data_IF_628622288191
#
_entry.id   IF_628622288191
#
_cell.length_a   1.000
_cell.length_b   1.000
_cell.length_c   1.000
_cell.angle_alpha   90.00
_cell.angle_beta   90.00
_cell.angle_gamma   90.00
#
_symmetry.space_group_name_H-M   'P 1'
#
loop_
_entity.id
_entity.type
_entity.pdbx_description
1 polymer ?
#
# COMPACT_ATOMS: atom_id res chain seq x y z
N UNK A 1 -20.68 -22.37 -14.52
CA UNK A 1 -20.08 -21.34 -14.94
C UNK A 1 -18.66 -21.36 -14.50
N UNK A 2 -17.95 -20.55 -14.95
CA UNK A 2 -16.74 -20.69 -14.98
C UNK A 2 -16.11 -19.02 -14.74
N UNK A 3 -15.87 -18.55 -13.58
CA UNK A 3 -15.66 -16.79 -13.08
C UNK A 3 -14.25 -16.96 -12.34
N UNK A 4 -13.85 -15.94 -12.99
CA UNK A 4 -12.17 -15.81 -12.69
C UNK A 4 -12.23 -14.47 -11.96
N UNK A 5 -11.11 -14.53 -11.59
CA UNK A 5 -11.16 -12.67 -10.66
C UNK A 5 -9.54 -12.72 -10.77
N UNK A 6 -9.01 -11.21 -10.80
CA UNK A 6 -7.59 -10.86 -10.98
C UNK A 6 -8.13 -10.33 -9.63
N UNK A 7 -7.06 -10.52 -8.53
CA UNK A 7 -7.15 -9.56 -7.58
C UNK A 7 -7.36 -10.75 -6.13
N UNK A 8 -7.06 -10.65 -4.94
CA UNK A 8 -7.95 -11.04 -3.74
C UNK A 8 -7.48 -10.03 -2.87
N UNK A 9 -7.30 -9.03 -2.28
CA UNK A 9 -7.58 -8.43 -1.87
C UNK A 9 -9.12 -7.90 -0.69
N UNK A 10 -9.17 -7.24 -1.10
CA UNK A 10 -10.77 -6.95 -0.78
C UNK A 10 -12.18 -7.16 -1.73
N UNK A 11 -12.24 -6.58 -2.63
CA UNK A 11 -12.96 -6.22 -4.22
C UNK A 11 -12.84 -7.64 -4.30
N UNK A 12 -11.82 -8.48 -4.81
CA UNK A 12 -12.07 -10.22 -5.59
C UNK A 12 -12.35 -10.72 -4.68
N UNK A 13 -11.66 -10.93 -2.92
CA UNK A 13 -12.38 -12.02 -2.12
C UNK A 13 -13.99 -11.71 -1.66
N UNK A 14 -14.20 -10.60 -1.99
CA UNK A 14 -15.97 -10.32 -1.55
C UNK A 14 -16.92 -10.62 -2.35
N UNK A 15 -15.97 -10.32 -3.56
CA UNK A 15 -16.60 -11.23 -4.91
C UNK A 15 -17.39 -12.12 -5.41
N UNK A 16 -15.76 -12.93 -4.91
CA UNK A 16 -16.19 -14.41 -5.20
C UNK A 16 -17.39 -15.37 -4.25
N UNK A 17 -16.97 -14.76 -2.38
CA UNK A 17 -17.38 -15.16 -1.29
C UNK A 17 -19.23 -14.85 -1.82
N UNK A 18 -19.70 -14.02 -2.69
CA UNK A 18 -21.18 -13.46 -3.14
C UNK A 18 -21.43 -14.16 -4.40
N UNK A 19 -20.80 -14.61 -5.06
CA UNK A 19 -20.77 -14.93 -6.54
C UNK A 19 -20.75 -16.61 -5.76
N UNK A 20 -20.09 -17.11 -5.31
CA UNK A 20 -20.76 -18.40 -4.49
C UNK A 20 -22.07 -18.49 -3.99
N UNK A 21 -22.25 -17.69 -3.15
CA UNK A 21 -23.68 -17.60 -2.39
C UNK A 21 -24.96 -17.66 -3.26
N UNK A 22 -24.63 -16.92 -4.39
CA UNK A 22 -25.61 -16.76 -5.84
C UNK A 22 -25.60 -17.90 -7.05
N UNK A 23 -24.17 -19.07 -7.18
CA UNK A 23 -23.92 -19.67 -7.74
C UNK A 23 -23.23 -21.01 -6.76
N UNK A 24 -24.28 -21.88 -6.57
CA UNK A 24 -23.21 -22.68 -5.80
C UNK A 24 -22.67 -24.06 -6.11
N UNK A 25 -22.84 -23.71 -7.91
CA UNK A 25 -22.05 -24.63 -8.47
C UNK A 25 -20.92 -24.32 -9.96
N UNK A 26 -20.94 -22.60 -9.24
CA UNK A 26 -20.20 -21.86 -10.25
C UNK A 26 -18.81 -22.57 -9.53
N UNK A 27 -18.09 -23.01 -10.87
CA UNK A 27 -16.29 -22.90 -10.80
C UNK A 27 -15.77 -21.11 -10.44
N UNK A 28 -14.97 -21.14 -9.30
CA UNK A 28 -14.57 -19.77 -8.96
C UNK A 28 -13.45 -19.73 -8.64
N UNK A 29 -12.13 -19.13 -9.54
CA UNK A 29 -10.49 -19.21 -9.78
C UNK A 29 -10.30 -17.33 -9.28
N UNK A 30 -9.31 -17.45 -8.28
CA UNK A 30 -8.91 -15.79 -8.22
C UNK A 30 -7.29 -16.16 -8.14
N UNK A 31 -6.80 -15.16 -9.20
CA UNK A 31 -5.62 -15.63 -9.74
C UNK A 31 -5.01 -13.90 -8.35
N UNK A 32 -3.58 -13.95 -8.04
CA UNK A 32 -3.12 -13.18 -7.43
C UNK A 32 -1.42 -13.13 -7.65
N UNK A 33 -1.15 -11.53 -7.67
CA UNK A 33 -0.20 -11.76 -7.88
C UNK A 33 1.43 -11.90 -6.72
N UNK A 34 0.37 -10.87 -5.59
CA UNK A 34 1.08 -11.26 -4.04
C UNK A 34 0.83 -12.53 -3.64
N UNK A 35 1.17 -12.62 -2.39
CA UNK A 35 1.58 -14.06 -1.56
C UNK A 35 0.53 -13.64 -0.24
N UNK A 36 0.39 -12.20 -0.28
CA UNK A 36 -1.15 -11.77 0.74
C UNK A 36 -2.19 -11.77 0.12
N UNK A 37 -3.35 -12.26 0.86
CA UNK A 37 -4.18 -11.80 0.66
C UNK A 37 -5.74 -11.95 1.45
N UNK A 38 -6.51 -10.88 1.45
CA UNK A 38 -7.99 -10.87 2.36
C UNK A 38 -7.14 -9.81 3.24
N UNK A 39 -5.91 -9.20 3.39
CA UNK A 39 -5.33 -8.68 4.43
C UNK A 39 -6.50 -6.83 4.68
N UNK A 40 -6.05 -6.62 5.93
CA UNK A 40 -6.62 -5.34 6.29
C UNK A 40 -5.70 -4.05 5.56
N UNK A 41 -5.90 -3.85 4.74
CA UNK A 41 -5.07 -2.46 4.32
C UNK A 41 -4.80 -1.58 5.33
N UNK A 42 -5.85 -0.61 5.62
CA UNK A 42 -6.47 0.05 7.29
C UNK A 42 -5.49 0.18 8.03
N UNK A 43 -5.21 -1.52 8.68
CA UNK A 43 -4.30 -2.12 9.62
C UNK A 43 -2.87 -1.49 9.73
N UNK A 44 -2.23 -1.52 8.58
CA UNK A 44 -0.75 -2.22 8.40
C UNK A 44 0.08 -0.72 8.79
N UNK A 45 -1.00 0.88 9.08
CA UNK A 45 0.11 1.89 9.85
C UNK A 45 0.17 0.98 11.35
N UNK A 46 -0.46 0.48 11.46
CA UNK A 46 -0.73 0.25 13.40
C UNK A 46 -0.18 -0.91 13.80
N UNK A 47 0.02 -1.79 12.50
CA UNK A 47 1.29 -2.91 12.53
C UNK A 47 2.41 -2.66 12.23
N UNK A 48 2.62 -1.12 11.36
CA UNK A 48 3.93 -0.60 11.22
C UNK A 48 4.67 -0.18 13.02
N UNK A 49 3.98 0.74 13.42
CA UNK A 49 3.60 1.05 14.51
C UNK A 49 4.02 0.24 15.80
N UNK A 50 3.55 -0.99 15.90
CA UNK A 50 3.46 -1.83 16.57
C UNK A 50 2.36 -1.98 17.97
N UNK A 51 1.30 -1.02 17.56
CA UNK A 51 -0.07 -1.24 18.03
C UNK A 51 -0.41 -2.67 17.96
N UNK A 52 -0.61 -3.15 16.39
CA UNK A 52 -0.88 -4.64 16.53
C UNK A 52 0.83 -5.18 16.35
N UNK A 53 0.71 -6.69 16.72
CA UNK A 53 2.15 -7.13 17.24
C UNK A 53 1.96 -8.69 16.13
N UNK A 54 0.87 -9.01 15.83
CA UNK A 54 0.89 -10.58 15.12
C UNK A 54 0.47 -9.69 14.06
N UNK A 55 1.48 -10.25 12.84
CA UNK A 55 1.05 -10.31 11.56
C UNK A 55 -0.26 -10.91 10.52
N UNK A 56 -0.49 -12.19 12.06
CA UNK A 56 -1.73 -13.06 11.21
C UNK A 56 -2.84 -12.15 11.60
N UNK A 57 -2.83 -10.95 12.74
CA UNK A 57 -4.08 -10.14 12.75
C UNK A 57 -4.58 -9.26 11.63
N UNK A 58 -3.75 -8.85 10.75
CA UNK A 58 -3.41 -8.00 9.53
C UNK A 58 -3.76 -8.85 8.20
N UNK A 59 -3.20 -10.24 7.91
CA UNK A 59 -3.61 -11.03 7.25
C UNK A 59 -4.42 -12.46 7.86
N UNK A 60 -5.45 -12.21 8.04
CA UNK A 60 -6.77 -13.32 8.71
C UNK A 60 -6.88 -14.28 8.05
N UNK A 61 -6.38 -14.36 6.71
CA UNK A 61 -6.94 -15.10 5.67
C UNK A 61 -6.18 -15.01 4.70
N UNK A 62 -5.84 -16.97 4.49
CA UNK A 62 -4.95 -17.82 3.31
C UNK A 62 -6.07 -18.28 2.05
N UNK A 63 -5.36 -18.70 1.29
CA UNK A 63 -5.80 -19.42 0.43
C UNK A 63 -6.93 -20.97 0.86
N UNK A 64 -6.31 -21.11 1.54
CA UNK A 64 -7.03 -22.60 2.12
C UNK A 64 -8.69 -22.39 3.21
N UNK A 65 -8.55 -20.85 3.64
CA UNK A 65 -9.76 -20.34 4.54
C UNK A 65 -10.98 -20.21 3.17
N UNK A 66 -10.34 -19.84 1.87
CA UNK A 66 -11.59 -19.47 0.95
C UNK A 66 -11.42 -20.76 0.13
N UNK A 67 -10.92 -22.09 0.04
CA UNK A 67 -11.14 -23.12 -0.40
C UNK A 67 -12.15 -23.85 0.17
N UNK A 68 -12.54 -23.65 1.97
CA UNK A 68 -12.81 -24.49 2.75
C UNK A 68 -14.10 -23.72 2.74
N UNK A 69 -14.11 -22.54 3.46
CA UNK A 69 -15.50 -21.80 3.52
C UNK A 69 -16.62 -21.82 2.38
N UNK A 70 -15.73 -21.22 1.32
CA UNK A 70 -16.25 -21.01 0.01
C UNK A 70 -16.24 -22.09 -1.61
N UNK A 71 -15.83 -23.07 -1.36
CA UNK A 71 -15.21 -23.83 -2.18
C UNK A 71 -14.70 -22.53 -3.64
N UNK A 72 -13.64 -21.71 -3.26
CA UNK A 72 -13.31 -21.38 -3.73
C UNK A 72 -11.53 -21.13 -4.22
N UNK A 73 -11.21 -21.37 -5.47
CA UNK A 73 -10.20 -21.57 -5.76
C UNK A 73 -8.85 -20.07 -5.69
N UNK A 74 -8.03 -20.11 -5.05
CA UNK A 74 -7.14 -18.86 -4.79
C UNK A 74 -5.45 -19.42 -4.94
N UNK A 75 -4.87 -18.66 -6.28
CA UNK A 75 -3.80 -18.91 -6.57
C UNK A 75 -2.91 -17.81 -6.55
N UNK A 76 -2.18 -17.46 -5.03
CA UNK A 76 -1.32 -16.40 -5.01
C UNK A 76 0.10 -16.87 -5.88
N UNK A 77 0.90 -15.79 -5.95
CA UNK A 77 2.14 -15.61 -6.58
C UNK A 77 1.61 -15.78 -8.21
N UNK A 78 0.73 -15.89 -8.93
CA UNK A 78 0.15 -15.67 -10.30
C UNK A 78 -0.35 -14.71 -11.21
N UNK A 79 0.40 -14.04 -11.64
CA UNK A 79 0.25 -12.40 -12.28
C UNK A 79 -0.53 -12.85 -13.80
N UNK A 80 -2.08 -12.23 -14.30
CA UNK A 80 -2.31 -12.16 -15.12
C UNK A 80 -1.42 -11.42 -16.17
N UNK A 81 -1.41 -11.64 -17.04
CA UNK A 81 -0.10 -11.35 -18.12
C UNK A 81 -1.23 -10.26 -19.32
N UNK A 82 -1.62 -11.32 -19.54
CA UNK A 82 -2.91 -10.67 -21.47
C UNK A 82 -4.20 -11.28 -20.45
N UNK A 83 -4.91 -10.22 -21.21
CA UNK A 83 -6.54 -10.43 -21.50
C UNK A 83 -7.12 -10.44 -23.09
N UNK A 84 -7.56 -11.89 -23.02
CA UNK A 84 -7.97 -11.90 -24.40
C UNK A 84 -10.14 -11.83 -24.63
N UNK A 85 -10.49 -11.02 -24.32
CA UNK A 85 -11.54 -10.83 -24.21
C UNK A 85 -12.70 -11.53 -25.39
N UNK A 86 -11.78 -11.53 -26.91
CA UNK A 86 -12.79 -12.32 -27.64
C UNK A 86 -12.87 -13.87 -27.32
N UNK A 87 -11.97 -14.25 -27.24
CA UNK A 87 -11.19 -15.64 -26.58
C UNK A 87 -11.92 -16.14 -25.30
N UNK A 88 -12.40 -15.25 -24.88
CA UNK A 88 -12.41 -15.56 -23.16
C UNK A 88 -11.48 -15.88 -22.28
N UNK A 89 -9.96 -15.49 -22.61
CA UNK A 89 -9.02 -16.53 -22.35
C UNK A 89 -7.96 -15.41 -21.63
N UNK A 90 -7.18 -15.75 -20.67
CA UNK A 90 -6.13 -15.13 -20.09
C UNK A 90 -4.95 -15.88 -20.10
N UNK A 91 -3.85 -14.93 -20.42
CA UNK A 91 -2.35 -15.64 -19.92
C UNK A 91 -1.86 -15.27 -19.04
N UNK A 92 -1.14 -16.40 -17.77
CA UNK A 92 -1.08 -16.34 -16.49
C UNK A 92 0.02 -16.40 -16.24
N UNK A 93 0.93 -16.10 -15.58
CA UNK A 93 2.37 -16.41 -15.34
C UNK A 93 2.74 -17.21 -13.74
N UNK A 94 2.99 -18.46 -13.55
CA UNK A 94 3.26 -18.23 -12.03
C UNK A 94 4.50 -17.80 -11.84
N UNK A 95 4.99 -16.72 -10.99
CA UNK A 95 6.58 -16.20 -10.48
C UNK A 95 7.52 -16.83 -9.94
N UNK A 96 6.91 -18.41 -9.07
CA UNK A 96 7.74 -19.19 -8.51
C UNK A 96 8.24 -19.74 -9.45
N UNK A 97 7.81 -20.87 -10.57
CA UNK A 97 8.31 -21.69 -11.62
C UNK A 97 8.49 -20.71 -12.85
N UNK A 98 7.94 -19.36 -13.20
CA UNK A 98 8.15 -18.89 -14.45
C UNK A 98 7.01 -19.34 -15.69
N UNK A 99 6.22 -20.43 -15.02
CA UNK A 99 5.44 -21.62 -16.13
C UNK A 99 4.28 -20.55 -16.39
N UNK A 100 4.47 -20.31 -17.61
CA UNK A 100 3.38 -19.40 -18.42
C UNK A 100 2.00 -20.52 -18.97
N UNK A 101 0.91 -20.01 -18.51
CA UNK A 101 -0.22 -21.12 -19.07
C UNK A 101 -1.66 -19.91 -19.45
N UNK A 102 -2.55 -21.03 -19.98
CA UNK A 102 -3.84 -20.31 -20.59
C UNK A 102 -5.12 -20.43 -19.71
N UNK A 103 -5.95 -19.88 -19.28
CA UNK A 103 -6.83 -20.01 -18.71
C UNK A 103 -8.20 -19.47 -19.32
N UNK A 104 -9.41 -20.49 -19.51
CA UNK A 104 -9.92 -19.86 -19.70
C UNK A 104 -11.46 -19.22 -18.86
N UNK A 105 -12.38 -18.22 -19.50
CA UNK A 105 -13.86 -18.06 -18.78
C UNK A 105 -15.18 -17.82 -18.91
N UNK A 106 -15.88 -18.19 -18.40
CA UNK A 106 -17.26 -17.43 -18.84
C UNK A 106 -17.42 -16.11 -18.11
N UNK A 107 -16.80 -15.83 -17.18
CA UNK A 107 -17.29 -14.35 -16.77
C UNK A 107 -16.02 -13.96 -15.71
N UNK A 108 -15.87 -12.56 -16.14
CA UNK A 108 -14.01 -12.45 -15.62
C UNK A 108 -14.60 -11.22 -14.89
N UNK A 109 -13.94 -10.88 -13.34
CA UNK A 109 -14.07 -9.60 -12.75
C UNK A 109 -12.36 -8.90 -12.47
N UNK A 110 -12.43 -8.14 -12.84
CA UNK A 110 -11.39 -7.18 -12.58
C UNK A 110 -11.37 -6.24 -10.94
N UNK A 111 -10.20 -6.80 -10.14
CA UNK A 111 -10.01 -6.31 -9.13
C UNK A 111 -8.57 -5.97 -8.69
N UNK A 112 -7.64 -5.67 -9.67
CA UNK A 112 -6.06 -6.01 -10.03
C UNK A 112 -5.52 -4.13 -8.88
N UNK A 113 -6.56 -3.83 -8.41
CA UNK A 113 -6.19 -2.79 -7.36
C UNK A 113 -5.20 -1.38 -7.94
N UNK A 114 -4.35 -1.28 -7.36
CA UNK A 114 -3.38 -0.06 -7.50
C UNK A 114 -1.91 0.06 -6.95
N UNK A 115 -0.77 0.90 -8.01
CA UNK A 115 0.76 0.93 -7.19
C UNK A 115 0.61 2.03 -6.51
N UNK A 116 1.56 2.27 -5.32
CA UNK A 116 1.75 3.34 -4.60
C UNK A 116 2.62 4.29 -5.63
N UNK A 117 2.25 5.34 -6.19
CA UNK A 117 3.10 6.61 -7.01
C UNK A 117 4.09 6.75 -6.03
N UNK A 118 5.20 6.81 -6.85
CA UNK A 118 7.02 6.95 -6.70
C UNK A 118 7.53 7.94 -8.07
N UNK A 119 7.88 9.21 -6.89
CA UNK A 119 8.08 10.45 -7.83
C UNK A 119 9.34 10.51 -8.09
N UNK A 120 9.85 10.09 -9.88
CA UNK A 120 11.15 10.29 -9.74
C UNK A 120 12.12 11.51 -9.03
N UNK A 121 12.02 11.47 -7.97
CA UNK A 121 13.06 12.32 -7.48
C UNK A 121 14.56 11.64 -7.00
N UNK A 122 15.75 12.19 -7.19
CA UNK A 122 16.85 11.20 -7.30
C UNK A 122 17.21 11.17 -6.12
N UNK A 123 17.60 10.28 -5.44
CA UNK A 123 18.01 8.97 -4.01
C UNK A 123 16.66 8.88 -4.00
N UNK A 124 15.70 8.72 -4.80
CA UNK A 124 14.53 7.63 -4.37
C UNK A 124 14.49 6.24 -4.32
N UNK A 125 15.18 5.73 -5.04
CA UNK A 125 15.86 4.44 -5.26
C UNK A 125 16.66 3.94 -4.10
N UNK A 126 17.03 4.82 -2.68
CA UNK A 126 17.42 4.15 -1.48
C UNK A 126 16.54 3.24 -0.52
N UNK A 127 17.13 2.51 -0.31
CA UNK A 127 16.99 1.50 0.53
C UNK A 127 15.67 1.85 1.69
N UNK A 128 15.78 3.32 2.28
CA UNK A 128 15.26 3.82 3.79
C UNK A 128 14.01 4.08 2.88
N UNK A 129 13.79 4.47 1.82
CA UNK A 129 12.68 5.38 1.00
C UNK A 129 11.29 4.28 0.62
N UNK A 130 10.45 4.66 1.29
CA UNK A 130 9.68 3.54 1.35
C UNK A 130 7.88 4.47 1.25
N UNK A 131 7.18 3.46 0.40
CA UNK A 131 5.66 3.48 0.28
C UNK A 131 5.17 2.40 0.67
N UNK A 132 3.82 2.96 1.34
CA UNK A 132 3.11 1.72 1.89
C UNK A 132 1.70 1.84 0.81
N UNK A 133 1.61 0.20 0.58
CA UNK A 133 0.29 -0.08 -0.39
C UNK A 133 0.30 -1.34 0.13
N UNK A 134 1.54 -2.30 0.29
CA UNK A 134 0.77 -3.95 0.84
C UNK A 134 1.37 -4.46 2.06
N UNK A 135 1.34 -5.85 2.22
CA UNK A 135 1.61 -5.76 3.87
C UNK A 135 3.58 -6.16 3.74
N UNK A 136 3.64 -6.76 2.23
CA UNK A 136 5.21 -6.69 2.19
C UNK A 136 5.62 -5.17 2.39
N UNK A 137 5.24 -3.95 1.75
CA UNK A 137 6.28 -2.73 2.15
C UNK A 137 6.10 -2.62 3.35
N UNK A 138 4.37 -3.13 4.29
CA UNK A 138 4.65 -2.83 5.50
C UNK A 138 5.54 -3.62 6.27
N UNK A 139 5.84 -5.04 5.88
CA UNK A 139 7.09 -5.74 6.74
C UNK A 139 8.54 -4.92 6.76
N UNK A 140 8.62 -4.29 5.73
CA UNK A 140 9.56 -3.93 5.27
C UNK A 140 9.99 -2.34 6.04
N UNK A 141 8.96 -1.66 6.19
CA UNK A 141 8.98 -0.45 6.93
C UNK A 141 9.05 -0.98 8.48
N UNK A 142 8.05 -1.99 9.14
CA UNK A 142 8.26 -2.14 10.45
C UNK A 142 9.82 -2.72 10.83
N UNK A 143 10.10 -3.36 10.12
CA UNK A 143 11.75 -4.25 9.82
C UNK A 143 12.84 -3.00 10.36
N UNK A 144 12.90 -1.95 9.72
CA UNK A 144 13.28 -0.32 9.50
C UNK A 144 13.13 -0.13 11.08
N UNK A 145 12.21 0.42 11.27
CA UNK A 145 11.79 0.63 12.93
C UNK A 145 12.22 -0.20 13.85
N UNK A 146 11.81 -0.95 13.43
CA UNK A 146 12.48 -2.16 15.07
C UNK A 146 13.63 -1.84 14.95
N UNK A 147 14.94 -2.54 13.80
CA UNK A 147 15.79 -2.75 14.03
C UNK A 147 16.80 -1.15 14.07
N UNK A 148 16.64 -0.23 13.31
CA UNK A 148 17.88 1.13 13.34
C UNK A 148 16.67 1.72 13.94
N UNK A 149 15.84 1.66 14.94
CA UNK A 149 15.30 2.80 15.64
C UNK A 149 15.36 4.45 15.46
N UNK A 150 14.62 4.31 14.46
CA UNK A 150 14.77 5.97 13.57
C UNK A 150 14.20 6.99 14.50
N UNK A 151 14.63 8.13 14.40
CA UNK A 151 14.67 9.04 15.30
C UNK A 151 13.10 10.74 14.43
N UNK A 152 13.73 10.33 13.31
CA UNK A 152 13.04 11.67 12.20
C UNK A 152 12.75 10.43 11.14
N UNK A 153 11.20 10.97 10.91
CA UNK A 153 10.75 10.61 9.29
C UNK A 153 10.19 11.87 8.61
N UNK A 154 10.37 12.03 7.10
CA UNK A 154 10.07 12.97 6.68
C UNK A 154 8.86 12.22 5.48
N UNK A 155 7.52 12.39 5.64
CA UNK A 155 6.48 11.91 5.13
C UNK A 155 6.31 13.12 4.23
N UNK A 156 6.08 12.44 2.46
CA UNK A 156 6.10 13.79 1.67
C UNK A 156 4.80 13.13 1.02
N UNK A 157 3.91 14.15 1.27
CA UNK A 157 2.05 13.76 1.10
C UNK A 157 1.71 13.86 2.62
N UNK A 158 0.47 14.40 2.05
CA UNK A 158 -0.71 14.56 3.82
C UNK A 158 -1.61 14.31 3.38
N UNK A 159 -2.30 13.19 2.18
CA UNK A 159 -3.24 12.09 2.03
C UNK A 159 -3.51 11.30 3.31
N UNK A 160 -4.28 10.42 3.52
CA UNK A 160 -4.84 9.82 4.18
C UNK A 160 -3.93 8.93 4.65
N UNK A 161 -2.91 8.28 4.00
CA UNK A 161 -2.32 7.29 4.51
C UNK A 161 -0.72 7.87 5.01
N UNK A 162 -0.62 8.94 4.42
CA UNK A 162 0.14 10.08 5.08
C UNK A 162 0.14 10.58 6.97
N UNK A 163 -0.78 10.61 6.85
CA UNK A 163 -1.86 10.78 8.11
C UNK A 163 -1.77 9.95 8.92
N UNK A 164 -2.26 8.89 8.95
CA UNK A 164 -2.28 7.54 9.58
C UNK A 164 -0.70 7.17 9.98
N UNK A 165 0.31 6.82 9.05
CA UNK A 165 1.72 6.83 9.53
C UNK A 165 2.07 8.14 10.02
N UNK A 166 1.80 9.53 10.13
CA UNK A 166 2.31 10.42 10.63
C UNK A 166 2.07 10.39 12.57
N UNK A 167 0.53 9.47 12.96
CA UNK A 167 -0.77 8.95 13.60
C UNK A 167 0.92 8.04 14.59
N UNK A 168 1.28 7.25 13.39
CA UNK A 168 2.14 6.06 13.98
C UNK A 168 3.21 6.16 14.40
N UNK A 169 4.03 7.09 13.38
CA UNK A 169 5.35 7.10 14.05
C UNK A 169 5.33 8.23 15.18
N UNK A 170 4.67 9.24 15.36
CA UNK A 170 4.43 10.05 16.43
C UNK A 170 4.69 8.92 17.75
N UNK A 171 3.02 8.54 17.62
CA UNK A 171 3.33 7.15 18.83
C UNK A 171 4.45 6.49 19.21
N UNK A 172 5.35 6.09 18.35
CA UNK A 172 6.48 5.49 18.73
C UNK A 172 7.87 7.04 19.06
N UNK A 173 7.26 8.22 19.41
CA UNK A 173 8.15 8.88 19.54
C UNK A 173 9.01 9.48 18.89
N UNK A 174 8.94 9.05 17.29
CA UNK A 174 9.45 9.56 16.07
C UNK A 174 9.00 10.55 16.04
N UNK A 175 10.29 11.77 15.44
CA UNK A 175 9.71 13.16 14.89
C UNK A 175 9.30 13.15 13.61
N UNK A 176 7.97 13.61 13.83
CA UNK A 176 7.52 13.18 12.08
C UNK A 176 7.91 14.87 11.51
N UNK A 177 7.79 15.29 10.54
CA UNK A 177 7.63 16.04 9.08
C UNK A 177 7.16 15.58 8.44
N UNK A 178 5.80 15.69 8.16
CA UNK A 178 4.84 16.67 6.23
C UNK A 178 5.58 17.35 5.63
N UNK A 179 5.79 16.81 4.35
CA UNK A 179 6.07 17.95 3.00
C UNK A 179 4.43 17.22 2.30
N UNK A 180 3.96 18.84 2.01
CA UNK A 180 2.85 18.64 1.13
C UNK A 180 2.88 19.75 -0.32
N UNK A 181 2.48 19.30 -1.17
CA UNK A 181 2.44 20.46 -2.45
C UNK A 181 1.19 21.62 -1.86
N UNK A 182 0.50 20.78 -2.08
CA UNK A 182 -1.11 21.95 -1.60
C UNK A 182 -0.50 22.86 -0.74
N UNK A 183 -1.49 23.69 -0.60
CA UNK A 183 -1.25 24.90 0.37
C UNK A 183 -1.85 24.68 2.02
N UNK A 184 -1.95 23.47 1.84
CA UNK A 184 -2.98 22.85 3.14
C UNK A 184 -2.87 21.48 3.02
N UNK A 185 -2.94 20.61 4.39
CA UNK A 185 -3.01 19.33 4.55
C UNK A 185 -3.78 18.82 4.05
N UNK A 186 -4.45 17.43 4.43
CA UNK A 186 -5.36 16.33 3.12
C UNK A 186 -5.94 17.76 2.03
N UNK A 187 -5.73 17.89 0.66
CA UNK A 187 -6.14 18.81 0.20
C UNK A 187 -7.67 18.15 -0.35
N UNK A 188 -8.08 17.34 0.23
CA UNK A 188 -9.58 16.64 -0.31
C UNK A 188 -10.72 17.22 0.84
N UNK A 189 -9.83 17.79 1.65
CA UNK A 189 -10.57 18.76 2.84
C UNK A 189 -11.23 20.61 2.60
N UNK A 190 -12.01 20.44 2.78
CA UNK A 190 -12.52 22.17 3.01
C UNK A 190 -11.27 22.54 4.07
N UNK A 191 -10.62 24.03 3.36
CA UNK A 191 -9.65 24.93 3.59
C UNK A 191 -9.97 24.83 5.40
N UNK A 192 -11.50 25.30 5.80
CA UNK A 192 -11.20 25.79 6.95
C UNK A 192 -11.38 24.38 8.02
N UNK A 193 -11.47 23.17 7.34
CA UNK A 193 -11.21 21.81 8.00
C UNK A 193 -9.51 21.54 8.10
N UNK A 194 -8.65 21.96 6.70
CA UNK A 194 -7.45 21.41 6.94
C UNK A 194 -6.88 22.21 8.20
N UNK A 195 -7.19 23.38 7.84
CA UNK A 195 -6.47 24.63 8.90
C UNK A 195 -6.54 23.97 10.32
N UNK A 196 -7.75 23.70 11.18
CA UNK A 196 -8.25 22.95 12.29
C UNK A 196 -7.31 21.72 12.31
N UNK A 197 -7.00 20.80 11.07
CA UNK A 197 -6.33 19.73 11.14
C UNK A 197 -4.75 20.12 11.52
N UNK A 198 -4.23 21.13 10.88
CA UNK A 198 -3.16 21.72 11.21
C UNK A 198 -2.50 21.78 12.51
N UNK A 199 -3.26 22.57 13.01
CA UNK A 199 -3.32 23.39 14.34
C UNK A 199 -3.29 22.28 15.12
N UNK A 200 -4.23 21.02 15.28
CA UNK A 200 -3.94 19.10 15.64
C UNK A 200 -2.82 19.02 16.01
N UNK A 201 -2.64 19.04 14.70
CA UNK A 201 -1.20 18.34 14.20
C UNK A 201 0.15 18.48 14.80
N UNK A 202 0.05 20.52 15.01
CA UNK A 202 1.25 21.15 15.60
C UNK A 202 1.36 20.77 16.81
N UNK A 203 -0.09 21.09 17.46
CA UNK A 203 -0.15 20.64 18.76
C UNK A 203 0.39 18.76 19.80
N UNK A 204 0.40 17.75 18.30
CA UNK A 204 1.10 16.41 18.82
C UNK A 204 2.49 16.27 18.11
N UNK A 205 3.10 17.80 18.14
CA UNK A 205 4.39 18.52 17.53
C UNK A 205 4.91 17.78 16.31
N UNK A 206 3.86 16.95 15.29
CA UNK A 206 4.44 17.48 13.97
C UNK A 206 4.64 18.27 13.54
N UNK A 207 5.73 18.44 12.57
CA UNK A 207 6.33 19.51 12.20
C UNK A 207 5.54 19.35 10.54
N UNK A 208 4.72 20.56 10.01
CA UNK A 208 4.79 20.36 8.53
C UNK A 208 4.64 21.38 7.68
N UNK A 209 4.94 21.37 6.72
CA UNK A 209 5.43 22.31 5.44
C UNK A 209 4.63 22.10 4.39
N UNK A 210 3.49 23.54 3.91
CA UNK A 210 2.76 23.26 3.39
C UNK A 210 3.29 23.94 1.81
N UNK A 211 2.74 23.89 0.85
CA UNK A 211 3.17 25.03 -1.07
C UNK A 211 4.61 24.47 -1.12
N UNK A 212 5.04 23.57 -0.29
CA UNK A 212 6.37 23.28 -1.04
C UNK A 212 6.37 21.83 -1.38
N UNK A 213 7.76 21.30 -2.22
CA UNK A 213 7.61 19.81 -2.14
C UNK A 213 9.10 18.89 -2.46
N UNK A 214 9.47 17.56 -2.05
CA UNK A 214 10.78 16.83 -2.49
C UNK A 214 11.39 17.60 -3.51
N UNK A 215 12.78 17.94 -3.46
CA UNK A 215 13.13 18.14 -4.80
C UNK A 215 14.46 16.87 -5.37
N UNK A 216 14.79 16.20 -3.90
CA UNK A 216 16.09 15.51 -3.70
C UNK A 216 16.20 15.03 -2.33
N UNK A 217 16.67 13.19 -2.48
CA UNK A 217 16.82 12.99 -0.83
C UNK A 217 18.55 12.98 -1.43
N UNK A 218 19.59 13.03 -0.25
CA UNK A 218 20.79 13.04 0.16
C UNK A 218 21.21 12.04 1.29
N UNK A 219 22.42 11.78 1.10
CA UNK A 219 23.03 11.04 2.20
C UNK A 219 23.56 9.48 0.95
N UNK A 220 24.82 9.00 2.20
CA UNK A 220 25.51 7.57 1.55
C UNK A 220 25.44 6.89 2.46
N UNK A 221 25.05 5.19 2.72
CA UNK A 221 24.54 4.54 1.33
C UNK A 221 22.94 5.19 1.61
N UNK A 222 22.23 5.40 2.82
CA UNK A 222 21.09 5.89 3.02
C UNK A 222 20.71 7.20 3.12
N UNK A 223 19.35 7.61 2.91
CA UNK A 223 19.13 9.03 2.78
C UNK A 223 19.21 9.28 4.12
N UNK A 224 19.70 10.43 4.32
CA UNK A 224 19.90 11.16 5.53
C UNK A 224 19.39 13.22 5.59
N UNK A 225 19.08 13.03 4.53
CA UNK A 225 17.98 14.76 4.58
C UNK A 225 17.53 14.48 3.07
N UNK A 226 16.00 15.47 3.06
CA UNK A 226 15.18 15.82 2.21
C UNK A 226 15.52 17.62 1.83
N UNK A 227 16.00 17.42 0.22
CA UNK A 227 16.25 19.26 -0.17
C UNK A 227 14.63 18.91 -0.30
N UNK A 228 14.00 20.22 -0.36
CA UNK A 228 12.57 21.02 -0.58
C UNK A 228 13.19 21.75 -2.04
N UNK A 229 11.86 21.72 -3.27
CA UNK A 229 11.92 22.83 -3.99
C UNK A 229 12.24 24.22 -3.42
N UNK A 230 12.22 24.73 -1.93
CA UNK A 230 12.55 25.97 -1.83
C UNK A 230 13.94 25.87 -1.73
N UNK A 231 14.92 25.26 -1.40
CA UNK A 231 15.94 25.29 -1.17
C UNK A 231 16.28 24.50 0.47
N UNK A 232 15.03 24.69 0.80
CA UNK A 232 15.06 24.24 2.69
C UNK A 232 15.23 22.10 2.64
N UNK A 233 16.52 22.59 3.72
CA UNK A 233 16.97 21.35 4.05
C UNK A 233 16.27 20.60 5.77
N UNK A 234 15.57 19.21 4.97
CA UNK A 234 14.87 18.18 6.56
C UNK A 234 15.98 17.07 7.16
N UNK A 235 16.29 16.77 7.95
CA UNK A 235 16.98 15.88 8.58
C UNK A 235 16.07 14.93 8.59
N UNK A 236 16.46 13.23 8.35
CA UNK A 236 15.88 12.23 8.52
C UNK A 236 16.50 11.18 8.25
N UNK A 237 15.73 10.03 9.31
CA UNK A 237 16.72 8.73 9.04
C UNK A 237 15.87 8.03 8.39
N UNK A 238 14.70 8.37 7.57
CA UNK A 238 13.90 7.63 6.49
C UNK A 238 13.02 8.38 6.13
N UNK A 239 12.54 8.20 4.76
CA UNK A 239 11.40 8.69 3.91
C UNK A 239 10.14 7.75 3.99
N UNK A 240 8.72 8.57 3.75
CA UNK A 240 8.05 7.45 2.98
C UNK A 240 7.27 8.42 1.93
N UNK A 241 6.73 8.08 1.16
CA UNK A 241 6.49 8.43 0.26
C UNK A 241 4.63 7.77 0.30
N UNK A 242 3.72 9.46 0.54
CA UNK A 242 2.37 9.07 0.49
C UNK A 242 1.74 10.01 -0.91
N UNK A 243 2.54 9.91 -1.97
CA UNK A 243 1.73 11.27 -3.14
C UNK A 243 0.60 10.36 -4.03
N UNK A 244 -0.17 9.68 -3.75
CA UNK A 244 -0.84 8.87 -3.89
C UNK A 244 -0.55 7.73 -4.73
N UNK A 245 -1.93 7.31 -5.30
CA UNK A 245 -1.96 5.46 -5.83
C UNK A 245 -1.89 6.14 -7.46
N UNK A 246 -1.62 5.20 -8.25
CA UNK A 246 -1.91 4.81 -9.57
C UNK A 246 -2.88 3.03 -10.00
N UNK A 247 -3.77 3.04 -10.67
CA UNK A 247 -4.77 2.89 -10.80
C UNK A 247 -3.56 1.44 -11.56
N UNK A 248 -3.85 -0.26 -11.62
CA UNK A 248 -3.24 -0.96 -12.28
C UNK A 248 -4.19 -0.85 -13.82
#
# INVERSE_FOLDING_TARGET
>A
MKIIIIGAVAGGTTAAAKARRNDKTAEIKIFEADQDISYAGCALPYYISNKIKDRAEVVPRDAAFFKQKYNVDVYTGHRVLEIKPEEKMLTIENLATQEVFNETYDKLLLSTGAVSTMLPIEGSEKENVFALRTVVNADKIRKFVLEANPKNVVIVGTGFIGMELAESFSARGIQVTMVELAPHVMPTLDSEMSEELEKYLREKKVTIVTGDSAAKFTGSPLVNKVILKSGRMLETDFVIMAVGIKPN
#
